data_IF_570423903689
#
_entry.id   IF_570423903689
#
_cell.length_a   1.000
_cell.length_b   1.000
_cell.length_c   1.000
_cell.angle_alpha   90.00
_cell.angle_beta   90.00
_cell.angle_gamma   90.00
#
_symmetry.space_group_name_H-M   'P 1'
#
loop_
_entity.id
_entity.type
_entity.pdbx_description
1 polymer ?
#
# COMPACT_ATOMS: atom_id res chain seq x y z
N UNK A 1 17.95 5.29 3.31
CA UNK A 1 18.92 4.44 3.43
C UNK A 1 19.01 4.15 1.55
N UNK A 2 19.87 4.12 0.91
CA UNK A 2 20.11 4.31 -0.35
C UNK A 2 20.79 3.10 -1.53
N UNK A 3 19.76 2.58 -2.13
CA UNK A 3 19.83 1.29 -3.23
C UNK A 3 21.09 1.26 -4.04
N UNK A 4 22.19 0.19 -4.32
CA UNK A 4 22.77 -0.13 -5.13
C UNK A 4 22.27 0.08 -6.58
N UNK A 5 23.27 0.45 -7.39
CA UNK A 5 22.93 -0.02 -9.08
C UNK A 5 22.96 -1.37 -9.13
N UNK A 6 23.20 -2.03 -8.40
CA UNK A 6 23.21 -3.56 -8.94
C UNK A 6 22.44 -3.99 -8.14
N UNK A 7 21.04 -3.21 -6.74
CA UNK A 7 20.01 -3.79 -6.57
C UNK A 7 18.86 -3.35 -7.93
N UNK A 8 19.30 -2.33 -8.21
CA UNK A 8 18.19 -1.66 -9.19
C UNK A 8 18.51 -2.34 -9.88
N UNK A 9 19.65 -2.74 -10.86
CA UNK A 9 19.84 -3.64 -12.09
C UNK A 9 18.55 -4.70 -11.50
N UNK A 10 19.25 -5.69 -10.81
CA UNK A 10 18.44 -6.86 -9.87
C UNK A 10 17.05 -6.72 -10.08
N UNK A 11 16.44 -5.79 -9.49
CA UNK A 11 14.72 -5.24 -9.78
C UNK A 11 14.22 -5.33 -10.66
N UNK A 12 14.97 -4.58 -11.73
CA UNK A 12 14.62 -4.23 -13.06
C UNK A 12 14.16 -5.41 -13.71
N UNK A 13 14.95 -6.49 -13.70
CA UNK A 13 14.94 -7.57 -13.99
C UNK A 13 14.02 -8.80 -13.64
N UNK A 14 14.02 -8.45 -12.60
CA UNK A 14 12.83 -9.90 -12.17
C UNK A 14 11.26 -9.47 -12.71
N UNK A 15 10.89 -10.77 -12.76
CA UNK A 15 9.60 -11.00 -13.43
C UNK A 15 8.48 -10.98 -12.40
N UNK A 16 8.67 -11.09 -10.89
CA UNK A 16 7.93 -11.02 -9.85
C UNK A 16 7.08 -9.91 -9.78
N UNK A 17 7.49 -9.56 -9.27
CA UNK A 17 6.80 -7.62 -9.43
C UNK A 17 5.86 -7.54 -10.78
N UNK A 18 6.17 -7.79 -11.58
CA UNK A 18 5.67 -7.48 -12.85
C UNK A 18 4.47 -8.52 -13.41
N UNK A 19 4.28 -9.98 -13.09
CA UNK A 19 3.47 -11.04 -12.81
C UNK A 19 2.32 -10.85 -11.39
N UNK A 20 3.20 -10.70 -10.43
CA UNK A 20 2.67 -10.20 -9.21
C UNK A 20 1.75 -8.80 -8.39
N UNK A 21 2.30 -7.65 -9.49
CA UNK A 21 2.32 -6.57 -9.10
C UNK A 21 3.26 -6.19 -7.70
N UNK A 22 3.83 -6.96 -6.50
CA UNK A 22 4.62 -6.70 -5.33
C UNK A 22 5.63 -7.79 -5.19
N UNK A 23 6.50 -7.40 -5.08
CA UNK A 23 8.04 -8.57 -4.69
C UNK A 23 8.43 -7.83 -3.42
N UNK A 24 9.30 -8.62 -2.53
CA UNK A 24 10.29 -7.74 -1.55
C UNK A 24 11.46 -8.62 -1.83
N UNK A 25 12.26 -7.90 -2.19
CA UNK A 25 13.97 -7.86 -2.14
C UNK A 25 14.56 -7.80 -0.86
N UNK A 26 15.80 -8.74 0.00
CA UNK A 26 16.90 -8.34 0.24
C UNK A 26 18.04 -7.48 -0.42
N UNK A 27 17.99 -6.25 -0.27
CA UNK A 27 19.20 -5.84 -0.47
C UNK A 27 20.27 -5.30 0.32
N UNK A 28 21.51 -4.79 -0.14
CA UNK A 28 22.58 -4.14 0.98
C UNK A 28 21.99 -3.21 2.22
N UNK A 29 21.73 -2.65 2.29
CA UNK A 29 20.74 -1.80 2.44
C UNK A 29 19.43 -2.03 3.59
N UNK A 30 19.19 -3.07 3.02
CA UNK A 30 17.75 -3.53 4.17
C UNK A 30 16.61 -3.97 2.62
N UNK A 31 15.48 -4.66 3.52
CA UNK A 31 14.50 -5.02 2.83
C UNK A 31 13.93 -4.24 1.94
N UNK A 32 13.13 -4.19 0.92
CA UNK A 32 12.87 -3.26 0.25
C UNK A 32 11.30 -3.99 -0.73
N UNK A 33 10.29 -3.26 -0.95
CA UNK A 33 8.80 -3.98 -1.29
C UNK A 33 9.18 -2.92 -3.00
N UNK A 34 8.96 -3.71 -3.86
CA UNK A 34 8.64 -3.19 -5.02
C UNK A 34 7.21 -3.92 -5.48
N UNK A 35 6.58 -2.02 -6.06
CA UNK A 35 5.40 -2.28 -6.29
C UNK A 35 5.48 -1.75 -8.11
N UNK A 36 4.75 -2.69 -8.72
CA UNK A 36 4.64 -2.25 -10.21
C UNK A 36 3.51 -2.08 -10.57
N UNK A 37 3.67 -1.27 -11.94
CA UNK A 37 2.21 -0.86 -12.37
C UNK A 37 0.84 -1.58 -12.11
N UNK A 38 -0.08 -0.94 -12.38
CA UNK A 38 -1.10 -1.45 -12.39
C UNK A 38 -1.90 -1.33 -13.81
N UNK A 39 -1.81 -2.35 -14.60
CA UNK A 39 -2.30 -2.70 -15.82
C UNK A 39 -3.73 -1.65 -16.60
N UNK A 40 -3.64 -0.32 -17.00
CA UNK A 40 -4.95 0.38 -17.52
C UNK A 40 -5.96 -0.67 -17.99
N UNK A 41 -6.95 -0.49 -16.59
CA UNK A 41 -8.27 -1.64 -17.21
C UNK A 41 -9.00 -0.93 -18.80
N UNK A 42 -9.04 -2.03 -19.83
CA UNK A 42 -9.97 -0.95 -20.37
C UNK A 42 -11.28 -0.22 -20.35
N UNK A 43 -10.91 1.44 -20.66
CA UNK A 43 -11.48 1.98 -20.44
C UNK A 43 -13.37 1.88 -21.26
N UNK A 44 -13.42 1.35 -22.26
CA UNK A 44 -14.54 0.87 -23.28
C UNK A 44 -15.42 0.42 -21.67
N UNK A 45 -15.27 -0.57 -21.17
CA UNK A 45 -16.40 -1.77 -20.23
C UNK A 45 -16.62 -0.97 -19.18
N UNK A 46 -15.77 0.37 -19.03
CA UNK A 46 -16.75 1.63 -17.74
C UNK A 46 -17.27 2.45 -18.51
N UNK A 47 -17.12 3.03 -19.97
CA UNK A 47 -17.74 3.77 -20.40
C UNK A 47 -18.82 2.62 -20.70
N UNK A 48 -19.05 1.85 -21.33
CA UNK A 48 -20.83 1.37 -21.64
C UNK A 48 -21.53 1.16 -20.01
N UNK A 49 -20.06 0.76 -18.93
CA UNK A 49 -21.71 0.66 -17.89
C UNK A 49 -21.62 1.78 -17.43
N UNK A 50 -21.58 3.04 -17.42
CA UNK A 50 -21.79 4.24 -17.64
C UNK A 50 -22.88 4.89 -18.56
N UNK A 51 -22.75 4.31 -19.05
CA UNK A 51 -23.82 5.08 -20.04
C UNK A 51 -24.72 4.26 -20.21
N UNK A 52 -24.95 2.87 -19.65
CA UNK A 52 -25.82 2.13 -19.20
C UNK A 52 -26.65 2.99 -18.18
N UNK A 53 -25.65 2.51 -17.40
CA UNK A 53 -26.17 3.81 -15.48
C UNK A 53 -26.52 4.99 -15.82
N UNK A 54 -26.19 5.80 -16.51
CA UNK A 54 -27.12 7.15 -17.56
C UNK A 54 -28.60 6.70 -17.90
N UNK A 55 -28.33 5.99 -19.41
CA UNK A 55 -29.66 5.71 -19.68
C UNK A 55 -30.95 5.08 -18.94
N UNK A 56 -30.64 4.39 -17.51
CA UNK A 56 -31.44 3.83 -16.65
C UNK A 56 -31.79 4.94 -15.38
N UNK A 57 -31.16 6.12 -15.86
CA UNK A 57 -30.90 7.09 -14.55
C UNK A 57 -30.45 7.06 -12.67
N UNK A 58 -29.47 6.13 -13.18
CA UNK A 58 -29.00 5.17 -11.74
C UNK A 58 -27.51 6.08 -11.94
N UNK A 59 -27.51 7.26 -11.30
CA UNK A 59 -25.73 7.76 -10.87
C UNK A 59 -25.45 7.29 -10.85
N UNK A 60 -25.88 6.84 -9.36
CA UNK A 60 -25.01 6.19 -8.38
C UNK A 60 -24.42 4.89 -8.56
N UNK A 61 -24.41 4.45 -9.84
CA UNK A 61 -23.68 3.09 -10.28
C UNK A 61 -22.66 3.73 -11.37
N UNK A 62 -22.33 4.55 -11.72
CA UNK A 62 -21.44 4.87 -12.46
C UNK A 62 -19.80 4.79 -11.66
N UNK A 63 -19.13 3.68 -12.54
CA UNK A 63 -17.73 3.38 -11.90
C UNK A 63 -16.66 5.01 -11.97
N UNK A 64 -16.33 5.14 -10.53
CA UNK A 64 -15.64 5.64 -10.05
C UNK A 64 -14.51 5.81 -10.92
N UNK A 65 -13.71 7.30 -11.45
CA UNK A 65 -12.48 7.07 -12.62
C UNK A 65 -11.65 6.09 -11.66
N UNK A 66 -10.91 4.90 -12.70
CA UNK A 66 -9.92 4.46 -12.01
C UNK A 66 -8.59 4.76 -13.24
N UNK A 67 -7.59 5.61 -12.85
CA UNK A 67 -6.83 6.20 -13.82
C UNK A 67 -5.85 4.99 -13.15
N UNK A 68 -5.62 4.02 -14.65
CA UNK A 68 -4.66 2.97 -14.37
C UNK A 68 -3.65 3.13 -14.57
N UNK A 69 -2.45 2.54 -15.02
CA UNK A 69 -1.15 3.00 -15.40
C UNK A 69 -0.24 3.88 -14.86
N UNK A 70 0.31 5.12 -15.69
CA UNK A 70 1.29 5.61 -14.57
C UNK A 70 0.84 7.07 -13.78
N UNK A 71 -0.06 7.05 -14.27
CA UNK A 71 -0.74 8.67 -13.46
C UNK A 71 -1.37 7.38 -12.03
N UNK A 72 -1.71 6.76 -12.17
CA UNK A 72 -1.90 6.28 -10.55
C UNK A 72 -0.59 6.35 -9.97
N UNK A 73 0.27 5.47 -10.28
CA UNK A 73 1.56 5.31 -9.86
C UNK A 73 1.93 7.04 -9.22
N UNK A 74 2.10 7.49 -9.95
CA UNK A 74 2.13 9.54 -9.59
C UNK A 74 1.03 9.74 -8.92
N UNK A 75 -0.21 9.64 -8.81
CA UNK A 75 -0.72 9.55 -7.28
C UNK A 75 -0.20 9.34 -6.17
N UNK A 76 0.31 7.95 -5.95
CA UNK A 76 0.57 7.01 -4.80
C UNK A 76 2.06 7.39 -4.48
N UNK A 77 3.16 7.71 -5.49
CA UNK A 77 3.88 8.28 -4.76
C UNK A 77 4.16 9.80 -4.31
N UNK A 78 3.16 10.03 -5.14
CA UNK A 78 2.95 11.85 -4.31
C UNK A 78 2.60 11.51 -3.02
N UNK A 79 1.46 10.58 -2.97
CA UNK A 79 1.12 10.41 -1.23
C UNK A 79 1.83 10.21 -0.38
N UNK A 80 2.54 9.13 -0.70
CA UNK A 80 3.55 7.93 0.12
C UNK A 80 4.52 9.47 0.85
N UNK A 81 4.94 10.22 -0.47
CA UNK A 81 5.84 11.22 -0.26
C UNK A 81 5.55 12.48 0.66
N UNK A 82 3.99 13.04 0.67
CA UNK A 82 3.35 13.70 1.07
C UNK A 82 2.99 13.17 2.65
N UNK A 83 2.40 12.19 2.73
CA UNK A 83 2.69 11.80 4.60
C UNK A 83 3.71 11.38 5.18
N UNK A 84 4.70 11.31 4.71
CA UNK A 84 6.02 10.79 4.95
C UNK A 84 6.75 12.50 5.57
N UNK A 85 6.24 13.72 4.97
CA UNK A 85 6.61 14.88 4.75
C UNK A 85 6.08 15.15 5.98
N UNK A 86 4.61 15.12 6.54
CA UNK A 86 4.46 15.55 7.87
C UNK A 86 4.64 14.10 8.69
N UNK A 87 5.92 13.01 8.78
CA UNK A 87 6.12 12.28 9.83
C UNK A 87 5.25 11.25 10.43
N UNK A 88 4.24 10.74 9.34
CA UNK A 88 3.69 9.78 9.08
C UNK A 88 4.26 8.64 9.07
N UNK A 89 4.01 7.40 10.02
CA UNK A 89 4.52 6.32 9.53
C UNK A 89 4.44 5.25 7.90
N UNK A 90 4.57 5.77 7.29
CA UNK A 90 4.55 5.45 5.77
C UNK A 90 5.60 4.64 5.37
N UNK A 91 5.67 3.76 4.35
CA UNK A 91 6.74 2.96 3.36
C UNK A 91 7.65 4.48 2.93
N UNK A 92 8.68 5.07 3.37
CA UNK A 92 9.59 5.97 2.36
C UNK A 92 10.05 5.24 0.82
N UNK A 93 9.68 5.80 -0.13
CA UNK A 93 9.62 5.79 -1.23
C UNK A 93 11.50 5.80 -1.69
N UNK A 94 12.12 4.80 -2.05
CA UNK A 94 13.26 4.87 -2.39
C UNK A 94 13.65 5.17 -3.61
N UNK A 95 13.19 4.31 -4.85
CA UNK A 95 13.27 4.64 -5.83
C UNK A 95 11.99 4.96 -6.95
N UNK A 96 11.68 5.06 -7.45
CA UNK A 96 10.87 5.25 -8.68
C UNK A 96 11.40 5.59 -10.19
N UNK A 97 10.72 4.02 -10.95
CA UNK A 97 10.88 4.39 -12.43
C UNK A 97 9.98 4.12 -12.82
N UNK A 98 9.76 3.55 -14.39
CA UNK A 98 8.38 3.99 -15.44
C UNK A 98 7.46 2.88 -15.33
N UNK A 99 7.79 1.86 -14.62
CA UNK A 99 6.77 0.70 -14.59
C UNK A 99 6.35 0.27 -13.08
N UNK A 100 7.76 0.75 -11.86
CA UNK A 100 7.36 0.19 -10.47
C UNK A 100 7.82 1.26 -9.78
N UNK A 101 7.59 1.37 -8.59
CA UNK A 101 8.19 2.07 -8.12
C UNK A 101 8.60 1.20 -6.65
N UNK A 102 10.16 1.50 -5.49
CA UNK A 102 10.87 0.98 -4.53
C UNK A 102 10.35 1.39 -3.39
N UNK A 103 9.63 1.47 -2.12
CA UNK A 103 9.88 1.56 -0.76
C UNK A 103 10.27 0.46 0.26
N UNK A 104 10.32 1.39 1.32
CA UNK A 104 11.01 0.19 2.51
C UNK A 104 9.98 -0.71 2.95
N UNK A 105 10.46 -2.03 3.45
CA UNK A 105 9.59 -2.64 3.66
C UNK A 105 9.68 -2.33 5.20
N UNK A 106 8.20 -2.77 5.60
CA UNK A 106 7.50 -2.45 7.15
C UNK A 106 7.62 -3.33 7.72
N UNK A 107 7.17 -4.67 7.21
CA UNK A 107 6.93 -5.86 8.16
C UNK A 107 5.75 -6.86 7.00
N UNK A 108 5.41 -7.87 7.69
CA UNK A 108 4.58 -8.90 7.13
C UNK A 108 3.45 -8.96 7.88
N UNK A 109 3.60 -8.70 9.47
CA UNK A 109 2.15 -8.81 10.33
C UNK A 109 1.51 -7.49 10.11
N UNK A 110 -0.17 -7.81 9.89
CA UNK A 110 -1.35 -6.62 9.60
C UNK A 110 -1.70 -7.18 11.07
N UNK A 111 -2.10 -5.58 11.10
CA UNK A 111 -3.10 -5.33 12.42
C UNK A 111 -3.71 -6.07 12.66
N UNK A 112 -5.01 -6.44 11.39
CA UNK A 112 -6.38 -6.93 11.36
C UNK A 112 -5.95 -8.96 11.65
N UNK A 113 -4.70 -9.37 11.34
CA UNK A 113 -4.43 -10.14 11.86
C UNK A 113 -4.06 -10.61 13.17
N UNK A 114 -3.34 -9.70 13.53
CA UNK A 114 -3.02 -9.74 15.21
C UNK A 114 -4.30 -9.35 15.78
N UNK A 115 -5.33 -9.03 15.77
CA UNK A 115 -6.57 -8.38 16.10
C UNK A 115 -7.62 -10.03 16.31
N UNK A 116 -7.63 -10.55 15.13
CA UNK A 116 -8.38 -12.15 15.18
C UNK A 116 -7.15 -13.20 15.88
N UNK A 117 -6.43 -13.15 15.71
CA UNK A 117 -5.41 -14.40 16.71
C UNK A 117 -5.83 -13.88 18.26
N UNK A 118 -6.36 -12.94 18.75
CA UNK A 118 -6.64 -12.53 19.95
C UNK A 118 -5.45 -12.22 20.61
N UNK A 119 -4.47 -11.74 20.05
CA UNK A 119 -3.41 -11.25 20.42
C UNK A 119 -3.21 -10.32 22.12
N UNK A 120 -2.06 -10.70 23.33
CA UNK A 120 -2.68 -9.89 24.19
C UNK A 120 -2.57 -8.34 23.86
N UNK A 121 -1.72 -7.66 22.94
CA UNK A 121 -1.66 -6.71 22.54
C UNK A 121 -2.94 -6.16 21.33
N UNK A 122 -3.60 -6.79 21.08
CA UNK A 122 -4.48 -6.55 20.28
C UNK A 122 -5.06 -5.09 20.24
N UNK A 123 -5.30 -5.12 21.33
CA UNK A 123 -6.32 -3.62 21.80
C UNK A 123 -5.32 -2.77 22.09
N UNK A 124 -4.15 -2.55 22.39
CA UNK A 124 -3.63 -1.41 22.38
C UNK A 124 -3.00 -0.96 21.17
N UNK A 125 -2.50 -2.33 20.27
CA UNK A 125 -2.16 -1.91 19.28
C UNK A 125 -3.38 -1.35 18.04
N UNK A 126 -4.45 -1.50 18.37
CA UNK A 126 -5.87 -0.98 18.01
C UNK A 126 -5.85 0.13 18.58
N UNK A 127 -5.79 0.69 19.54
CA UNK A 127 -5.55 1.94 20.35
C UNK A 127 -4.67 3.08 19.14
N UNK A 128 -3.50 2.35 19.12
CA UNK A 128 -2.25 3.15 18.90
C UNK A 128 -2.46 3.31 17.35
N UNK A 129 -2.96 2.39 16.66
CA UNK A 129 -3.55 2.89 15.29
C UNK A 129 -4.61 3.75 14.58
N UNK A 130 -5.59 3.91 15.66
CA UNK A 130 -6.33 4.99 15.94
C UNK A 130 -5.65 5.70 16.17
N UNK A 131 -4.82 6.37 17.05
CA UNK A 131 -4.56 7.57 17.78
C UNK A 131 -3.44 8.20 16.55
N UNK A 132 -3.39 7.14 15.88
CA UNK A 132 -2.16 7.61 14.59
C UNK A 132 -2.55 8.31 13.37
N UNK A 133 -4.05 7.72 12.68
CA UNK A 133 -4.85 7.94 12.35
C UNK A 133 -5.65 9.40 12.44
N UNK A 134 -6.30 9.54 13.93
CA UNK A 134 -6.59 10.95 14.71
C UNK A 134 -5.59 12.41 14.35
N UNK A 135 -3.90 11.80 14.02
CA UNK A 135 -2.89 12.42 14.11
C UNK A 135 -2.62 12.76 13.16
N UNK A 136 -3.09 12.03 12.04
CA UNK A 136 -2.50 12.26 10.27
C UNK A 136 -3.93 13.07 9.73
N UNK A 137 -5.34 13.24 10.65
CA UNK A 137 -6.56 13.55 10.05
C UNK A 137 -5.83 15.42 10.69
N UNK A 138 -5.56 15.47 11.81
CA UNK A 138 -5.34 16.77 12.57
C UNK A 138 -3.79 17.32 11.62
N UNK A 139 -2.88 16.69 11.28
CA UNK A 139 -1.92 17.22 10.18
C UNK A 139 -2.24 17.41 8.65
N UNK A 140 -3.77 17.33 8.49
CA UNK A 140 -4.55 17.77 7.43
C UNK A 140 -4.56 16.89 6.00
N UNK A 141 -3.53 15.44 7.09
CA UNK A 141 -3.52 14.47 5.85
C UNK A 141 -5.07 13.16 5.66
N UNK A 142 -4.94 12.00 4.79
CA UNK A 142 -5.80 11.27 5.09
C UNK A 142 -4.95 9.98 4.52
N UNK A 143 -6.12 8.89 4.67
CA UNK A 143 -6.05 7.31 4.20
C UNK A 143 -6.90 6.96 3.44
N UNK A 144 -6.66 6.56 2.26
CA UNK A 144 -8.35 6.06 1.10
C UNK A 144 -8.26 4.92 2.24
N UNK A 145 -7.44 3.89 2.14
CA UNK A 145 -7.80 3.33 2.62
C UNK A 145 -6.94 2.58 4.55
N UNK A 146 -7.46 3.18 5.25
CA UNK A 146 -6.99 3.38 6.97
C UNK A 146 -7.72 1.75 7.40
N UNK A 147 -7.84 0.89 6.84
CA UNK A 147 -7.95 -0.82 7.19
C UNK A 147 -6.58 -1.22 8.13
N UNK A 148 -7.19 -1.87 9.15
CA UNK A 148 -6.50 -2.84 9.96
C UNK A 148 -5.72 -4.01 9.22
N UNK A 149 -6.13 -4.41 8.06
CA UNK A 149 -5.66 -5.36 6.95
C UNK A 149 -4.54 -4.67 6.60
N UNK A 150 -4.29 -3.13 6.57
CA UNK A 150 -3.46 -2.47 5.63
C UNK A 150 -2.88 -1.72 6.33
N UNK A 151 -2.76 -2.08 7.71
CA UNK A 151 -1.45 -1.70 8.90
C UNK A 151 -0.48 -2.61 9.00
N UNK A 152 0.71 -2.19 8.83
CA UNK A 152 1.72 -3.17 9.54
C UNK A 152 2.35 -3.24 11.16
N UNK A 153 2.11 -4.48 11.06
CA UNK A 153 2.76 -4.09 13.09
C UNK A 153 3.93 -4.47 12.84
N UNK A 154 5.22 -3.55 13.36
CA UNK A 154 6.62 -3.68 13.49
C UNK A 154 6.79 -4.61 14.86
N UNK A 155 7.77 -5.72 14.40
CA UNK A 155 7.81 -6.70 15.50
C UNK A 155 6.68 -7.09 16.60
N UNK A 156 5.45 -7.41 16.03
CA UNK A 156 4.57 -8.69 16.81
C UNK A 156 5.13 -9.70 17.32
N UNK A 157 5.53 -9.73 18.71
CA UNK A 157 5.87 -11.06 19.28
C UNK A 157 5.33 -12.31 19.04
N UNK A 158 5.59 -13.26 19.01
CA UNK A 158 5.25 -14.55 18.42
C UNK A 158 3.65 -14.85 19.48
N UNK A 159 2.70 -15.06 19.12
CA UNK A 159 1.28 -15.10 19.69
C UNK A 159 1.81 -16.36 20.64
N UNK A 160 1.51 -16.24 21.42
CA UNK A 160 2.04 -17.68 22.82
C UNK A 160 0.99 -18.67 21.77
N UNK A 161 2.29 -20.15 22.31
CA UNK A 161 1.39 -20.95 21.79
C UNK A 161 0.37 -21.96 23.03
N UNK A 162 -1.11 -22.07 22.50
CA UNK A 162 -2.16 -22.28 23.87
C UNK A 162 -2.06 -23.66 23.99
N UNK A 163 -1.06 -24.04 25.09
CA UNK A 163 -1.57 -26.00 25.01
C UNK A 163 -3.01 -26.05 25.04
N UNK A 164 -2.89 -27.01 24.10
CA UNK A 164 -4.38 -27.90 23.97
C UNK A 164 -4.62 -28.64 25.26
#
# INVERSE_FOLDING_TARGET
MALSPQDLHRIAQSRGWRDGRVEVFDTASGKVTVKGLRATRHAARYHLLNGVARLLGLPFLQAAPMPGGRQAQQTEVARLRALHGVGARVPEVLHVDEDHFVMRWLGQDHLGDVIQSHHPQAAALWREAGDALVRLHAAGQYLSQGFARNMIVDGAPAAPAWPG
#
